data_IF_725823670512
#
_entry.id   IF_725823670512
#
_cell.length_a   1.000
_cell.length_b   1.000
_cell.length_c   1.000
_cell.angle_alpha   90.00
_cell.angle_beta   90.00
_cell.angle_gamma   90.00
#
_symmetry.space_group_name_H-M   'P 1'
#
loop_
_entity.id
_entity.type
_entity.pdbx_description
1 polymer ?
#
# COMPACT_ATOMS: atom_id res chain seq x y z
N UNK A 1 -45.17 32.68 -15.49
CA UNK A 1 -45.18 31.37 -15.88
C UNK A 1 -44.13 30.32 -16.41
N UNK A 2 -44.27 30.59 -17.90
CA UNK A 2 -43.36 29.83 -18.80
C UNK A 2 -41.74 30.27 -18.09
N UNK A 3 -40.97 31.62 -17.60
CA UNK A 3 -39.94 31.82 -17.71
C UNK A 3 -38.91 30.99 -16.38
N UNK A 4 -40.22 30.65 -15.14
CA UNK A 4 -39.76 29.98 -13.93
C UNK A 4 -39.63 28.44 -14.35
N UNK A 5 -40.45 27.64 -15.55
CA UNK A 5 -40.30 26.35 -15.70
C UNK A 5 -38.67 26.30 -16.53
N UNK A 6 -38.43 27.31 -17.84
CA UNK A 6 -37.40 26.97 -18.20
C UNK A 6 -35.93 27.34 -17.33
N UNK A 7 -35.64 28.46 -16.17
CA UNK A 7 -34.96 28.11 -15.47
C UNK A 7 -34.82 27.31 -14.04
N UNK A 8 -35.73 26.47 -13.91
CA UNK A 8 -35.46 25.16 -13.29
C UNK A 8 -35.28 24.08 -13.90
N UNK A 9 -35.61 24.01 -15.57
CA UNK A 9 -34.84 22.96 -16.26
C UNK A 9 -33.24 22.82 -16.36
N UNK A 10 -32.83 24.14 -16.56
CA UNK A 10 -31.57 24.73 -16.35
C UNK A 10 -30.62 24.40 -15.14
N UNK A 11 -31.32 24.74 -14.19
CA UNK A 11 -31.04 24.22 -12.88
C UNK A 11 -30.44 22.67 -12.99
N UNK A 12 -31.81 22.27 -13.36
CA UNK A 12 -31.40 20.61 -13.37
C UNK A 12 -30.54 19.75 -13.91
N UNK A 13 -29.97 20.81 -15.01
CA UNK A 13 -28.88 20.13 -16.26
C UNK A 13 -27.69 20.07 -15.35
N UNK A 14 -27.71 21.50 -14.93
CA UNK A 14 -26.30 21.92 -14.15
C UNK A 14 -26.20 21.16 -12.83
N UNK A 15 -27.34 20.73 -12.06
CA UNK A 15 -26.97 20.31 -11.09
C UNK A 15 -26.61 18.59 -11.73
N UNK A 16 -27.44 17.77 -12.55
CA UNK A 16 -26.64 16.51 -12.92
C UNK A 16 -25.22 16.63 -13.59
N UNK A 17 -25.25 17.59 -14.36
CA UNK A 17 -24.06 17.76 -15.15
C UNK A 17 -22.63 17.99 -13.77
N UNK A 18 -23.14 18.61 -12.88
CA UNK A 18 -21.81 18.67 -11.92
C UNK A 18 -21.79 17.25 -11.15
N UNK A 19 -22.91 16.75 -11.02
CA UNK A 19 -22.69 15.41 -9.92
C UNK A 19 -22.37 14.35 -10.90
N UNK A 20 -22.63 14.51 -12.22
CA UNK A 20 -21.97 13.68 -13.00
C UNK A 20 -20.33 13.56 -13.23
N UNK A 21 -19.50 14.83 -12.97
CA UNK A 21 -18.19 15.44 -12.94
C UNK A 21 -17.62 15.04 -11.66
N UNK A 22 -18.43 14.87 -10.72
CA UNK A 22 -17.96 14.72 -9.13
C UNK A 22 -18.04 13.34 -9.24
N UNK A 23 -18.25 12.13 -9.97
CA UNK A 23 -19.12 10.92 -9.80
C UNK A 23 -16.87 10.56 -10.38
N UNK A 24 -17.10 10.82 -11.48
CA UNK A 24 -15.96 10.68 -12.44
C UNK A 24 -15.17 10.84 -12.31
N UNK A 25 -14.28 11.90 -11.28
CA UNK A 25 -13.45 12.49 -10.04
C UNK A 25 -12.99 11.64 -9.18
N UNK A 26 -14.13 10.91 -8.78
CA UNK A 26 -13.94 9.60 -7.31
C UNK A 26 -13.57 8.70 -7.82
N UNK A 27 -14.13 8.11 -9.33
CA UNK A 27 -13.39 7.17 -9.97
C UNK A 27 -12.14 7.24 -10.11
N UNK A 28 -11.52 8.63 -10.57
CA UNK A 28 -10.30 8.80 -11.26
C UNK A 28 -9.52 8.81 -10.05
N UNK A 29 -9.70 9.38 -8.70
CA UNK A 29 -9.12 8.94 -7.40
C UNK A 29 -8.94 7.84 -7.05
N UNK A 30 -10.19 6.96 -6.85
CA UNK A 30 -10.32 5.68 -6.37
C UNK A 30 -9.11 4.20 -7.60
N UNK A 31 -9.25 4.88 -8.56
CA UNK A 31 -8.29 4.34 -9.71
C UNK A 31 -7.14 4.52 -9.42
N UNK A 32 -6.86 5.59 -9.06
CA UNK A 32 -5.40 5.81 -8.71
C UNK A 32 -5.06 4.84 -7.19
N UNK A 33 -5.54 5.39 -6.38
CA UNK A 33 -5.65 4.40 -4.97
C UNK A 33 -5.38 2.96 -4.60
N UNK A 34 -6.21 2.62 -5.74
CA UNK A 34 -6.24 1.23 -6.04
C UNK A 34 -4.99 0.59 -6.84
N UNK A 35 -4.42 1.31 -8.17
CA UNK A 35 -3.04 1.24 -8.56
C UNK A 35 -1.95 1.43 -7.69
N UNK A 36 -2.13 2.42 -6.51
CA UNK A 36 -0.73 2.34 -5.55
C UNK A 36 -0.76 1.27 -4.20
N UNK A 37 -1.60 0.91 -4.50
CA UNK A 37 -1.92 -0.21 -3.34
C UNK A 37 -1.68 -1.80 -3.93
N UNK A 38 -2.06 -1.81 -5.33
CA UNK A 38 -1.61 -3.14 -6.11
C UNK A 38 -0.10 -2.52 -6.23
N UNK A 39 0.65 -2.39 -6.33
CA UNK A 39 2.13 -1.49 -6.83
C UNK A 39 2.91 -1.53 -5.37
N UNK A 40 2.25 -1.22 -4.18
CA UNK A 40 3.07 -1.75 -2.58
C UNK A 40 2.96 -2.93 -2.55
N UNK A 41 1.08 -4.20 -2.52
CA UNK A 41 1.57 -5.15 -2.38
C UNK A 41 2.33 -5.99 -3.17
N UNK A 42 2.41 -5.67 -4.67
CA UNK A 42 3.38 -6.45 -5.66
C UNK A 42 4.96 -6.22 -5.22
N UNK A 43 4.95 -4.95 -5.14
CA UNK A 43 6.44 -4.91 -4.29
C UNK A 43 6.96 -5.89 -2.95
N UNK A 44 5.78 -5.92 -2.01
CA UNK A 44 5.71 -6.61 -0.54
C UNK A 44 5.97 -8.04 -0.93
N UNK A 45 5.20 -8.60 -1.75
CA UNK A 45 4.86 -9.82 -2.48
C UNK A 45 6.44 -10.29 -3.07
N UNK A 46 7.35 -9.73 -3.88
CA UNK A 46 8.24 -9.95 -4.69
C UNK A 46 9.83 -9.97 -3.70
N UNK A 47 9.59 -8.61 -2.39
CA UNK A 47 10.25 -8.77 -1.46
C UNK A 47 10.38 -10.12 -0.60
N UNK A 48 9.23 -10.29 -0.32
CA UNK A 48 8.69 -11.53 0.40
C UNK A 48 9.58 -13.00 -0.23
N UNK A 49 8.98 -13.11 -1.22
CA UNK A 49 9.95 -14.07 -2.11
C UNK A 49 11.17 -14.42 -1.91
N UNK A 50 11.61 -13.20 -2.88
CA UNK A 50 13.88 -12.74 -2.53
C UNK A 50 13.60 -13.34 -1.33
N UNK A 51 13.31 -12.58 -0.50
CA UNK A 51 14.07 -12.54 0.92
C UNK A 51 13.81 -13.86 1.19
N UNK A 52 12.73 -14.64 1.04
CA UNK A 52 12.49 -16.12 1.50
C UNK A 52 13.29 -16.74 1.12
N UNK A 53 13.74 -16.90 -0.19
CA UNK A 53 14.18 -18.04 -1.07
C UNK A 53 16.02 -17.43 0.11
N UNK A 54 16.44 -16.63 -0.43
CA UNK A 54 17.31 -15.89 0.37
C UNK A 54 17.81 -16.99 2.05
N UNK A 55 17.03 -16.90 2.68
CA UNK A 55 17.24 -17.13 3.97
C UNK A 55 17.08 -19.13 4.00
N UNK A 56 16.25 -19.09 3.40
CA UNK A 56 15.84 -20.36 3.03
C UNK A 56 17.22 -21.39 2.77
N UNK A 57 17.84 -20.72 1.56
CA UNK A 57 19.19 -21.37 0.90
C UNK A 57 20.63 -20.71 2.12
N UNK A 58 20.13 -20.53 3.23
CA UNK A 58 21.27 -20.35 4.25
C UNK A 58 20.58 -21.96 5.48
N UNK A 59 19.62 -22.50 5.65
CA UNK A 59 19.39 -23.18 6.50
C UNK A 59 19.15 -24.67 5.86
N UNK A 60 20.30 -25.25 6.34
CA UNK A 60 20.17 -26.97 5.85
C UNK A 60 18.83 -27.60 6.37
N UNK A 61 17.96 -28.58 5.37
CA UNK A 61 17.02 -28.70 5.16
C UNK A 61 15.39 -28.42 5.26
N UNK A 62 15.64 -27.07 5.02
CA UNK A 62 14.67 -25.74 5.52
C UNK A 62 13.13 -26.24 4.69
N UNK A 63 13.79 -27.03 3.66
CA UNK A 63 12.61 -27.37 2.63
C UNK A 63 11.46 -28.36 3.28
N UNK A 64 11.66 -29.32 3.74
CA UNK A 64 11.15 -29.80 4.65
C UNK A 64 11.01 -29.78 6.17
N UNK A 65 11.24 -28.69 6.49
CA UNK A 65 11.15 -28.05 8.27
C UNK A 65 9.76 -27.60 8.56
N UNK A 66 9.29 -27.21 9.19
CA UNK A 66 8.07 -26.61 10.35
C UNK A 66 8.20 -25.35 10.17
N UNK A 67 7.20 -24.62 9.72
CA UNK A 67 7.44 -23.07 9.96
C UNK A 67 7.53 -22.65 11.92
N UNK A 68 7.19 -23.84 12.84
CA UNK A 68 7.79 -23.24 13.45
C UNK A 68 9.24 -23.45 14.06
N UNK A 69 9.41 -24.49 14.08
CA UNK A 69 11.05 -24.72 13.77
C UNK A 69 11.86 -23.88 12.84
N UNK A 70 11.67 -23.45 12.05
CA UNK A 70 12.34 -22.51 10.46
C UNK A 70 12.17 -21.05 11.82
N UNK A 71 10.73 -20.78 12.33
CA UNK A 71 11.17 -19.40 13.42
C UNK A 71 12.05 -19.36 14.71
N UNK A 72 11.97 -20.69 14.78
CA UNK A 72 13.25 -20.40 16.30
C UNK A 72 14.46 -20.53 16.02
N UNK A 73 14.75 -21.27 15.00
CA UNK A 73 16.36 -21.50 14.46
C UNK A 73 16.45 -20.00 13.62
N UNK A 74 15.67 -19.03 12.85
CA UNK A 74 15.86 -17.94 13.17
C UNK A 74 15.84 -17.09 14.25
N UNK A 75 15.44 -17.04 15.17
CA UNK A 75 15.16 -15.87 16.58
C UNK A 75 16.35 -16.89 17.09
N UNK A 76 17.05 -17.89 17.61
CA UNK A 76 18.26 -18.02 17.83
C UNK A 76 19.32 -17.72 17.59
N UNK A 77 19.13 -17.46 16.00
CA UNK A 77 20.45 -17.07 15.10
C UNK A 77 20.51 -15.58 15.39
N UNK A 78 19.49 -14.68 15.35
CA UNK A 78 19.60 -13.45 15.65
C UNK A 78 19.61 -13.03 17.25
N UNK A 79 19.52 -13.81 18.48
CA UNK A 79 19.63 -13.71 19.69
C UNK A 79 21.59 -13.81 20.12
N UNK A 80 21.63 -14.58 19.07
CA UNK A 80 23.29 -15.20 19.54
C UNK A 80 24.13 -13.84 19.07
N UNK A 81 24.02 -12.94 18.50
CA UNK A 81 24.63 -11.80 18.03
C UNK A 81 23.89 -10.67 18.57
N UNK A 82 24.63 -10.65 19.47
CA UNK A 82 24.59 -9.19 20.23
C UNK A 82 24.80 -7.78 19.99
N UNK A 83 25.13 -7.76 18.29
CA UNK A 83 24.91 -6.56 17.80
C UNK A 83 24.43 -6.80 16.14
N UNK A 84 23.24 -6.72 15.96
CA UNK A 84 22.45 -5.90 14.58
C UNK A 84 22.38 -4.85 14.89
N UNK A 85 23.45 -3.83 15.49
CA UNK A 85 23.21 -2.12 15.25
C UNK A 85 22.26 -2.15 14.09
N UNK A 86 21.07 -2.03 14.23
CA UNK A 86 19.99 -1.14 13.13
C UNK A 86 20.14 0.17 12.72
N UNK A 87 21.81 0.39 12.17
CA UNK A 87 21.87 1.72 11.96
C UNK A 87 21.25 2.35 11.10
N UNK A 88 19.74 2.60 10.76
CA UNK A 88 19.21 2.34 9.87
C UNK A 88 18.45 4.04 9.97
N UNK A 89 18.85 4.82 10.01
CA UNK A 89 18.27 5.86 9.60
C UNK A 89 17.12 6.87 9.79
N UNK A 90 17.14 8.20 10.78
CA UNK A 90 16.45 9.13 10.74
C UNK A 90 16.03 9.69 9.92
N UNK A 91 14.59 9.36 8.83
CA UNK A 91 14.02 9.89 8.32
C UNK A 91 13.72 10.87 8.95
N UNK A 92 14.88 12.27 8.78
CA UNK A 92 13.91 13.67 8.89
C UNK A 92 13.40 13.77 7.83
N UNK A 93 12.09 13.92 7.29
CA UNK A 93 11.16 14.67 6.98
C UNK A 93 9.70 15.05 7.12
N UNK A 94 10.51 16.40 7.48
CA UNK A 94 9.14 17.45 6.98
C UNK A 94 8.83 18.51 8.00
N UNK A 95 9.31 18.67 9.16
CA UNK A 95 8.84 20.02 9.84
C UNK A 95 8.54 21.29 9.02
N UNK A 96 7.37 22.02 9.36
CA UNK A 96 6.41 23.25 8.55
C UNK A 96 6.11 22.64 7.22
N UNK A 97 4.26 22.87 7.43
CA UNK A 97 3.40 23.92 7.11
C UNK A 97 2.92 24.78 7.88
N UNK A 98 3.52 25.78 7.56
CA UNK A 98 2.75 27.45 8.20
C UNK A 98 1.76 27.18 7.30
#
# INVERSE_FOLDING_TARGET
MMLYALSLLDKGEHIMSKQYTELQLKHQQQMRANREAEKLRKARTHRLIVRGAIVESLIPDADIMNDDEFQQIIYDALNRNETIETSRLQDTCGSNLR
#
